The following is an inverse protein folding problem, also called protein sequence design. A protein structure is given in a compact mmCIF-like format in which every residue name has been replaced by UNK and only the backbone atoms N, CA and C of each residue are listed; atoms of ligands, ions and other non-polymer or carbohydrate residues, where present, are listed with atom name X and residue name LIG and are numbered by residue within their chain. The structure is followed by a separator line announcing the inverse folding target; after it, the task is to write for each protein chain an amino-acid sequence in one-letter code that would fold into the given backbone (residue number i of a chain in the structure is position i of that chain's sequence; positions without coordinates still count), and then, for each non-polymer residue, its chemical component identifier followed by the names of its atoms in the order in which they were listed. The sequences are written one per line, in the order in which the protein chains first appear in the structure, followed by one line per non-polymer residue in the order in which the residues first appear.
data_IF_780722376487
#
_entry.id   IF_780722376487
#
_cell.length_a   1.000
_cell.length_b   1.000
_cell.length_c   1.000
_cell.angle_alpha   90.00
_cell.angle_beta   90.00
_cell.angle_gamma   90.00
#
_symmetry.space_group_name_H-M   'P 1'
#
loop_
_entity.id
_entity.type
_entity.pdbx_description
1 polymer ?
#
# COMPACT_ATOMS: atom_id res chain seq x y z
N UNK A 1 40.34 71.88 20.40
CA UNK A 1 39.05 70.95 19.67
C UNK A 1 39.00 69.88 19.37
N UNK A 2 37.89 68.95 20.39
CA UNK A 2 37.64 67.82 20.59
C UNK A 2 36.44 67.66 19.58
N UNK A 3 36.52 66.41 18.60
CA UNK A 3 35.34 66.22 17.66
C UNK A 3 34.99 64.85 18.57
N UNK A 4 33.92 64.86 19.01
CA UNK A 4 32.71 63.23 19.17
C UNK A 4 32.42 62.62 18.36
N UNK A 5 32.86 61.95 17.82
CA UNK A 5 32.05 60.93 16.71
C UNK A 5 30.59 60.22 17.59
N UNK A 6 29.80 60.29 17.25
CA UNK A 6 28.93 59.26 17.35
C UNK A 6 28.14 58.59 16.85
N UNK A 7 28.83 57.46 17.18
CA UNK A 7 28.74 56.36 16.06
C UNK A 7 27.18 55.66 16.51
N UNK A 8 26.01 55.92 15.41
CA UNK A 8 24.63 55.45 15.36
C UNK A 8 24.36 53.62 14.98
N UNK A 9 24.45 52.71 16.28
CA UNK A 9 24.54 51.47 15.86
C UNK A 9 22.92 50.89 15.28
N UNK A 10 22.53 51.19 14.17
CA UNK A 10 21.03 50.96 13.72
C UNK A 10 21.03 49.40 13.68
N UNK A 11 20.35 48.50 15.30
CA UNK A 11 19.97 46.93 15.24
C UNK A 11 18.57 47.06 14.16
N UNK A 12 18.87 46.16 13.26
CA UNK A 12 17.79 45.54 11.99
C UNK A 12 17.70 44.70 13.07
N UNK A 13 16.38 44.49 13.43
CA UNK A 13 15.54 43.73 13.77
C UNK A 13 14.82 42.96 12.53
N UNK A 14 15.38 41.67 12.18
CA UNK A 14 14.83 41.00 11.52
C UNK A 14 13.40 40.23 12.20
N UNK A 15 12.73 40.83 11.23
CA UNK A 15 11.37 40.24 11.30
C UNK A 15 10.89 38.77 10.71
N UNK A 16 11.55 37.46 11.66
CA UNK A 16 11.09 36.15 10.49
C UNK A 16 9.68 36.21 11.21
N UNK A 17 9.21 36.62 9.70
CA UNK A 17 7.72 35.75 9.47
C UNK A 17 6.94 34.17 9.91
N UNK A 18 6.33 34.24 10.27
CA UNK A 18 6.12 32.63 10.57
C UNK A 18 5.46 31.87 9.09
N UNK A 19 6.84 30.55 8.74
CA UNK A 19 6.82 30.54 7.78
C UNK A 19 5.13 29.73 7.48
N UNK A 20 4.65 29.93 7.03
CA UNK A 20 3.24 28.81 7.06
C UNK A 20 3.38 27.25 5.88
N UNK A 21 3.46 26.24 6.90
CA UNK A 21 3.57 25.31 6.74
C UNK A 21 2.12 25.16 5.18
N UNK A 22 2.61 24.58 4.12
CA UNK A 22 1.75 24.26 2.95
C UNK A 22 1.70 23.09 3.01
N UNK A 23 0.38 23.30 3.10
CA UNK A 23 -0.60 21.56 3.05
C UNK A 23 0.19 21.19 2.08
N UNK A 24 0.50 19.66 2.22
CA UNK A 24 1.46 18.79 1.26
C UNK A 24 0.29 18.44 -0.04
N UNK A 25 0.42 18.23 -1.41
CA UNK A 25 -0.24 18.71 -2.55
C UNK A 25 -0.78 17.00 -2.31
N UNK A 26 0.05 15.63 -2.01
CA UNK A 26 -0.29 14.73 -2.07
C UNK A 26 -0.64 14.13 -0.12
N UNK A 27 -1.52 13.61 0.45
CA UNK A 27 -1.17 13.09 1.49
C UNK A 27 -1.09 11.11 1.44
N UNK A 28 -0.60 10.74 2.41
CA UNK A 28 -0.04 9.13 2.56
C UNK A 28 -0.74 8.84 3.55
N UNK A 29 -1.58 7.73 3.62
CA UNK A 29 -2.35 7.53 4.92
C UNK A 29 -2.19 5.83 4.83
N UNK A 30 -2.06 5.04 5.95
CA UNK A 30 -1.89 3.70 5.88
C UNK A 30 -0.97 2.98 5.06
N UNK A 31 0.34 3.63 5.14
CA UNK A 31 1.38 2.66 4.26
C UNK A 31 1.90 1.57 5.30
N UNK A 32 1.81 0.11 4.08
CA UNK A 32 2.66 -0.82 4.46
C UNK A 32 2.89 -1.85 3.54
N UNK A 33 3.57 -2.52 4.25
CA UNK A 33 4.48 -3.44 3.22
C UNK A 33 3.97 -5.10 3.72
N UNK A 34 3.82 -5.89 2.67
CA UNK A 34 3.39 -7.17 3.02
C UNK A 34 5.05 -8.09 3.44
N UNK A 35 5.08 -9.23 4.47
CA UNK A 35 6.02 -9.44 4.92
C UNK A 35 6.61 -10.56 3.51
N UNK A 36 7.36 -11.30 3.83
CA UNK A 36 7.89 -12.34 2.76
C UNK A 36 8.22 -13.41 3.48
N UNK A 37 8.50 -14.51 2.81
CA UNK A 37 9.60 -15.81 2.73
C UNK A 37 10.77 -15.65 2.73
N UNK A 38 11.43 -16.42 2.92
CA UNK A 38 12.74 -16.82 2.74
C UNK A 38 13.07 -16.98 1.23
N UNK A 39 13.86 -16.72 0.43
CA UNK A 39 14.27 -16.59 -1.24
C UNK A 39 12.87 -15.98 -1.67
N UNK A 40 11.77 -15.14 -0.99
CA UNK A 40 11.36 -14.79 -1.77
C UNK A 40 11.89 -13.05 -2.74
N UNK A 41 11.62 -12.91 -3.98
CA UNK A 41 12.87 -12.10 -4.34
C UNK A 41 11.61 -10.36 -4.68
N UNK A 42 10.71 -10.46 -4.25
CA UNK A 42 9.33 -9.72 -4.89
C UNK A 42 8.26 -9.57 -3.67
N UNK A 43 7.66 -8.38 -3.22
CA UNK A 43 6.34 -8.11 -2.13
C UNK A 43 6.12 -6.82 -2.58
N UNK A 44 4.80 -6.85 -2.41
CA UNK A 44 3.89 -5.41 -2.31
C UNK A 44 3.91 -4.64 -1.34
N UNK A 45 3.77 -3.46 -1.60
CA UNK A 45 3.53 -1.95 -0.98
C UNK A 45 2.21 -1.68 -1.14
N UNK A 46 1.42 -1.01 -0.07
CA UNK A 46 0.24 -0.57 -0.33
C UNK A 46 0.13 0.55 0.83
N UNK A 47 -1.18 1.42 0.55
CA UNK A 47 -1.29 2.78 0.96
C UNK A 47 -2.30 3.44 0.21
N UNK A 48 -2.90 4.40 1.18
CA UNK A 48 -4.22 5.31 0.61
C UNK A 48 -3.49 6.72 0.27
N UNK A 49 -3.70 7.28 -0.88
CA UNK A 49 -3.67 8.65 -1.32
C UNK A 49 -4.07 9.29 -1.38
N UNK A 50 -4.31 10.60 -1.03
CA UNK A 50 -5.23 11.56 -1.31
C UNK A 50 -4.57 12.70 -2.44
N UNK A 51 -4.70 13.59 -2.67
CA UNK A 51 -4.49 14.81 -3.35
C UNK A 51 -5.68 15.71 -3.31
N UNK A 52 -4.90 17.00 -2.83
CA UNK A 52 -5.33 18.31 -2.60
C UNK A 52 -5.63 19.11 -3.73
N UNK A 53 -4.88 18.81 -5.20
CA UNK A 53 -4.80 19.05 -6.17
C UNK A 53 -4.84 18.14 -6.84
N UNK A 54 -5.33 17.65 -8.64
CA UNK A 54 -4.55 16.89 -9.59
C UNK A 54 -3.52 17.07 -9.35
N UNK A 55 -3.09 15.50 -8.94
CA UNK A 55 -1.25 14.84 -9.89
C UNK A 55 -1.06 13.44 -9.95
N UNK A 56 -0.21 13.16 -10.10
CA UNK A 56 0.32 11.43 -10.56
C UNK A 56 1.46 11.07 -9.67
N UNK A 57 1.06 9.67 -9.63
CA UNK A 57 2.28 9.40 -8.71
C UNK A 57 3.02 8.58 -10.27
N UNK A 58 4.47 9.04 -10.18
CA UNK A 58 5.31 8.69 -11.54
C UNK A 58 6.38 7.89 -11.39
N UNK A 59 6.45 7.70 -10.17
CA UNK A 59 7.33 6.51 -9.90
C UNK A 59 7.63 6.17 -8.22
N UNK A 60 8.38 5.33 -7.90
CA UNK A 60 8.43 4.82 -6.15
C UNK A 60 10.54 4.01 -6.47
N UNK A 61 10.67 4.19 -5.21
CA UNK A 61 11.72 3.38 -4.66
C UNK A 61 12.19 3.55 -3.61
N UNK A 62 12.93 2.71 -2.93
CA UNK A 62 13.09 1.92 -2.11
C UNK A 62 14.33 1.15 -1.27
N UNK A 63 14.93 1.24 -0.58
CA UNK A 63 16.80 1.08 -0.30
C UNK A 63 16.50 -0.58 -0.43
N UNK A 64 15.67 -1.37 0.19
CA UNK A 64 15.43 -2.61 0.34
C UNK A 64 15.17 -3.39 -1.16
N UNK A 65 15.11 -2.78 -2.24
CA UNK A 65 14.78 -3.29 -4.11
C UNK A 65 15.53 -2.91 -4.47
N UNK A 66 16.16 -3.32 -5.46
CA UNK A 66 16.76 -3.28 -6.87
C UNK A 66 15.93 -2.27 -7.85
N UNK A 67 14.75 -3.02 -7.47
CA UNK A 67 13.66 -2.60 -8.98
C UNK A 67 12.77 -2.27 -8.16
N UNK A 68 11.28 -0.83 -8.14
CA UNK A 68 10.44 -0.70 -7.73
C UNK A 68 9.52 0.22 -8.54
N UNK A 69 8.53 -0.30 -9.06
CA UNK A 69 7.43 -0.28 -10.16
C UNK A 69 6.13 0.23 -9.47
N UNK A 70 5.16 1.08 -10.34
CA UNK A 70 3.80 1.04 -10.32
C UNK A 70 2.82 -0.02 -10.42
N UNK A 71 2.35 -1.49 -10.31
CA UNK A 71 1.79 -2.11 -10.70
C UNK A 71 0.04 -1.72 -10.62
N UNK A 72 -0.99 -2.33 -11.60
CA UNK A 72 -2.08 -2.83 -11.38
C UNK A 72 -2.69 -4.14 -12.00
N UNK A 73 -3.78 -4.60 -10.87
CA UNK A 73 -3.88 -5.52 -11.55
C UNK A 73 -5.06 -5.34 -11.99
N UNK A 74 -5.25 -5.99 -13.34
CA UNK A 74 -6.71 -6.36 -13.90
C UNK A 74 -7.09 -8.08 -14.49
N UNK A 75 -8.37 -7.97 -14.75
CA UNK A 75 -9.14 -9.11 -15.70
C UNK A 75 -9.18 -9.28 -16.82
N UNK A 76 -8.46 -9.54 -17.05
CA UNK A 76 -8.20 -10.08 -18.58
C UNK A 76 -8.95 -11.52 -18.92
N UNK A 77 -10.31 -11.71 -19.74
CA UNK A 77 -10.60 -13.35 -20.34
C UNK A 77 -10.96 -14.36 -18.99
N UNK A 78 -11.05 -13.69 -17.27
CA UNK A 78 -11.19 -14.35 -16.23
C UNK A 78 -10.11 -14.56 -15.92
N UNK A 79 -8.89 -14.06 -16.43
CA UNK A 79 -7.79 -14.43 -16.17
C UNK A 79 -7.32 -12.80 -15.20
N UNK A 80 -6.67 -12.98 -13.37
CA UNK A 80 -6.22 -11.66 -13.33
C UNK A 80 -4.54 -11.41 -13.69
N UNK A 81 -4.66 -10.31 -14.53
CA UNK A 81 -2.96 -10.41 -14.83
C UNK A 81 -2.46 -8.94 -13.68
N UNK A 82 -1.31 -8.92 -13.67
CA UNK A 82 -0.40 -7.60 -12.97
C UNK A 82 0.20 -7.26 -13.96
N UNK A 83 0.36 -6.02 -13.98
CA UNK A 83 1.59 -5.70 -15.39
C UNK A 83 1.55 -3.99 -14.61
N UNK A 84 3.31 -3.51 -15.41
CA UNK A 84 3.05 -2.36 -14.84
C UNK A 84 2.76 -1.54 -15.23
N UNK A 85 2.44 -0.16 -14.95
CA UNK A 85 1.54 1.36 -15.09
C UNK A 85 2.78 2.34 -15.06
N UNK A 86 2.85 3.56 -16.13
CA UNK A 86 3.86 4.47 -16.28
C UNK A 86 3.47 5.47 -15.06
N UNK A 87 2.14 5.32 -14.19
CA UNK A 87 1.93 6.45 -13.73
C UNK A 87 0.44 6.12 -13.17
N UNK A 88 0.14 6.70 -11.88
CA UNK A 88 -1.32 6.30 -10.93
C UNK A 88 -1.86 7.99 -11.10
N UNK A 89 -2.78 8.13 -11.84
CA UNK A 89 -3.45 9.65 -11.62
C UNK A 89 -4.15 9.19 -10.55
N UNK A 90 -3.78 10.76 -9.57
CA UNK A 90 -4.78 10.85 -8.43
C UNK A 90 -5.60 11.87 -8.48
N UNK A 91 -7.28 12.21 -8.90
CA UNK A 91 -7.65 13.42 -9.08
C UNK A 91 -8.07 13.92 -7.87
N UNK A 92 -8.09 15.18 -7.73
CA UNK A 92 -8.31 16.32 -6.49
C UNK A 92 -9.48 15.64 -5.54
N UNK A 93 -9.40 15.89 -4.31
CA UNK A 93 -10.22 15.37 -3.23
C UNK A 93 -11.08 14.12 -3.36
N UNK A 94 -10.15 13.11 -4.44
CA UNK A 94 -10.96 11.87 -4.24
C UNK A 94 -9.63 10.97 -3.89
N UNK A 95 -10.10 10.14 -3.04
CA UNK A 95 -8.52 9.44 -2.61
C UNK A 95 -8.60 7.95 -3.14
N UNK A 96 -7.53 6.96 -3.75
CA UNK A 96 -6.86 6.02 -4.18
C UNK A 96 -6.02 5.50 -3.79
N UNK A 97 -7.02 4.16 -3.57
CA UNK A 97 -6.19 3.08 -2.66
C UNK A 97 -5.36 2.49 -3.64
N UNK A 98 -3.97 2.20 -3.15
CA UNK A 98 -3.52 1.07 -3.48
C UNK A 98 -3.15 0.23 -2.60
N UNK A 99 -4.19 -1.18 -2.95
CA UNK A 99 -4.09 -2.89 -2.13
C UNK A 99 -3.96 -3.66 -2.90
N UNK A 100 -3.91 -4.88 -2.36
CA UNK A 100 -3.77 -6.21 -2.82
C UNK A 100 -5.04 -6.28 -3.73
N UNK A 101 -4.87 -6.91 -5.09
CA UNK A 101 -5.79 -6.74 -6.11
C UNK A 101 -6.04 -5.82 -6.90
N UNK A 102 -5.51 -4.63 -6.82
CA UNK A 102 -5.62 -3.36 -7.27
C UNK A 102 -4.23 -2.82 -7.53
N UNK A 103 -4.20 -1.94 -7.44
CA UNK A 103 -2.87 -0.92 -7.31
C UNK A 103 -2.18 -0.99 -6.51
N UNK A 104 -0.64 -0.82 -6.85
CA UNK A 104 0.24 -1.55 -5.36
C UNK A 104 1.56 -1.27 -6.13
N UNK A 105 2.38 -0.60 -5.52
CA UNK A 105 4.03 -0.26 -5.48
C UNK A 105 4.47 -1.67 -4.99
N UNK A 106 5.59 -2.25 -6.45
CA UNK A 106 5.67 -3.40 -6.69
C UNK A 106 7.02 -3.45 -6.06
N UNK A 107 7.74 -3.98 -5.01
CA UNK A 107 9.34 -4.07 -4.61
C UNK A 107 9.87 -5.19 -5.08
N UNK A 108 10.58 -5.40 -6.31
CA UNK A 108 11.38 -6.17 -6.65
C UNK A 108 12.87 -6.02 -6.49
N UNK A 109 13.47 -7.30 -6.68
CA UNK A 109 14.88 -8.01 -6.76
C UNK A 109 15.41 -7.41 -5.24
N UNK A 110 14.59 -8.05 -3.95
CA UNK A 110 14.66 -7.49 -2.49
C UNK A 110 16.74 -7.88 -2.22
N UNK A 111 16.90 -7.14 -1.76
CA UNK A 111 18.07 -7.66 -0.64
C UNK A 111 18.32 -8.36 0.29
N UNK A 112 17.29 -8.83 0.68
CA UNK A 112 16.66 -9.50 2.08
C UNK A 112 15.89 -9.64 2.07
N UNK A 113 15.40 -10.65 2.83
CA UNK A 113 13.93 -10.81 3.12
C UNK A 113 13.34 -9.63 4.62
N UNK A 114 11.80 -9.55 4.26
CA UNK A 114 11.29 -8.43 5.27
C UNK A 114 10.15 -9.39 6.12
N UNK A 115 10.93 -8.99 7.53
CA UNK A 115 9.99 -9.77 8.16
C UNK A 115 9.33 -8.64 8.85
N UNK A 116 8.18 -8.95 9.47
CA UNK A 116 6.77 -8.60 10.27
C UNK A 116 7.53 -7.79 11.64
N UNK A 117 6.81 -6.73 11.42
CA UNK A 117 7.45 -5.39 12.40
C UNK A 117 8.54 -4.53 12.08
N UNK A 118 9.44 -4.73 10.85
CA UNK A 118 10.10 -4.28 10.42
C UNK A 118 9.49 -2.71 9.67
N UNK A 119 10.21 -2.03 9.15
CA UNK A 119 9.97 -0.79 8.62
C UNK A 119 10.98 -0.33 7.35
N UNK A 120 9.68 0.04 6.25
CA UNK A 120 10.73 0.14 4.98
C UNK A 120 10.28 1.64 4.73
N UNK A 121 11.59 2.47 4.26
CA UNK A 121 11.16 3.20 3.81
C UNK A 121 11.20 3.67 1.87
N UNK A 122 10.13 4.10 2.07
CA UNK A 122 9.69 4.26 0.54
C UNK A 122 9.30 5.47 0.21
N UNK A 123 10.21 5.96 -1.17
CA UNK A 123 10.11 7.52 -1.80
C UNK A 123 9.03 7.33 -2.59
N UNK A 124 7.97 7.90 -3.07
CA UNK A 124 7.25 8.57 -4.05
C UNK A 124 7.49 9.52 -4.82
N UNK A 125 7.47 9.45 -6.11
CA UNK A 125 7.45 10.75 -6.78
C UNK A 125 6.20 10.88 -7.54
N UNK A 126 5.95 12.13 -7.49
CA UNK A 126 4.51 12.91 -7.66
C UNK A 126 4.70 14.05 -8.55
N UNK A 127 3.84 14.01 -9.73
CA UNK A 127 4.05 14.86 -10.54
C UNK A 127 2.50 15.61 -10.28
N UNK A 128 2.76 16.99 -10.39
CA UNK A 128 1.26 17.82 -10.56
C UNK A 128 0.58 18.10 -11.59
N UNK A 129 0.01 19.13 -11.74
CA UNK A 129 -0.84 19.52 -13.09
C UNK A 129 -0.17 20.62 -13.64
N UNK A 130 1.49 20.90 -12.93
CA UNK A 130 2.03 21.74 -14.06
C UNK A 130 2.92 21.06 -14.07
N UNK A 131 3.15 19.49 -14.12
CA UNK A 131 4.32 18.80 -14.78
C UNK A 131 5.73 19.06 -13.23
N UNK A 132 5.09 19.51 -12.41
CA UNK A 132 6.16 19.86 -11.21
C UNK A 132 6.55 18.45 -10.54
N UNK A 133 7.93 18.21 -10.49
CA UNK A 133 7.61 16.79 -9.54
C UNK A 133 8.11 17.07 -8.39
N UNK A 134 7.57 16.24 -7.65
CA UNK A 134 8.10 16.66 -5.59
C UNK A 134 8.03 15.03 -5.45
N UNK A 135 8.77 14.86 -4.01
CA UNK A 135 8.98 13.79 -3.66
C UNK A 135 8.46 13.89 -2.30
N UNK A 136 8.23 12.49 -1.88
CA UNK A 136 7.79 12.05 -0.40
C UNK A 136 7.97 11.20 0.18
N UNK A 137 9.44 10.81 1.55
CA UNK A 137 9.75 9.79 1.79
C UNK A 137 8.54 8.70 2.70
N UNK A 138 8.32 8.06 3.08
CA UNK A 138 7.15 6.94 4.10
C UNK A 138 7.97 6.46 4.86
N UNK A 139 7.52 5.96 5.81
CA UNK A 139 7.72 4.72 6.76
C UNK A 139 6.97 3.98 6.84
N UNK A 140 6.75 2.54 6.06
CA UNK A 140 5.75 1.65 5.88
C UNK A 140 6.09 0.29 6.51
N UNK A 141 5.52 -0.20 7.76
CA UNK A 141 5.19 -1.06 8.60
C UNK A 141 5.52 -1.88 7.51
N UNK A 142 6.12 -3.39 7.75
CA UNK A 142 6.09 -4.83 7.57
C UNK A 142 5.33 -5.11 8.29
N UNK A 143 4.08 -5.98 7.55
CA UNK A 143 2.43 -6.61 7.84
C UNK A 143 2.88 -7.99 7.76
N UNK A 144 2.65 -9.34 8.31
CA UNK A 144 2.82 -10.42 8.49
C UNK A 144 1.81 -10.99 6.76
N UNK A 145 2.44 -11.75 7.03
CA UNK A 145 1.53 -12.11 4.89
C UNK A 145 -0.12 -12.58 5.32
N UNK A 146 -0.58 -13.00 6.19
CA UNK A 146 -1.90 -13.05 6.10
C UNK A 146 -2.75 -11.31 6.23
N UNK A 147 -2.34 -10.46 6.62
CA UNK A 147 -2.73 -9.20 7.23
C UNK A 147 -3.06 -8.63 5.73
N UNK A 148 -4.55 -8.52 6.35
CA UNK A 148 -5.19 -7.23 5.32
C UNK A 148 -5.29 -5.52 5.66
N UNK A 149 -4.71 -4.33 5.32
CA UNK A 149 -5.30 -3.29 5.83
C UNK A 149 -6.26 -3.47 6.68
N UNK A 150 -5.91 -2.82 7.97
CA UNK A 150 -7.22 -2.56 8.93
C UNK A 150 -8.30 -1.70 8.64
N UNK A 151 -8.45 -1.52 6.96
CA UNK A 151 -9.69 -0.46 6.46
C UNK A 151 -10.89 -1.48 5.67
N UNK A 152 -10.16 -2.59 5.11
CA UNK A 152 -11.13 -3.18 4.33
C UNK A 152 -12.06 -4.29 4.67
N UNK A 153 -12.49 -4.19 5.75
CA UNK A 153 -13.86 -4.98 6.34
C UNK A 153 -14.96 -4.61 7.74
N UNK A 154 -15.27 -3.49 6.77
CA UNK A 154 -16.22 -2.90 8.02
C UNK A 154 -18.00 -3.09 7.41
N UNK A 155 -18.21 -4.76 7.26
CA UNK A 155 -19.00 -5.09 7.33
C UNK A 155 -19.63 -6.21 8.28
N UNK A 156 -19.49 -5.61 9.80
CA UNK A 156 -20.13 -6.31 10.99
C UNK A 156 -21.91 -6.59 10.58
N UNK A 157 -22.36 -7.70 10.40
CA UNK A 157 -23.79 -7.40 10.27
C UNK A 157 -23.95 -8.49 11.98
N UNK A 158 -25.46 -8.06 12.52
CA UNK A 158 -25.20 -8.52 13.72
C UNK A 158 -25.45 -9.94 13.54
N UNK A 159 -25.00 -10.47 14.72
CA UNK A 159 -25.18 -12.24 14.35
C UNK A 159 -26.30 -12.56 14.91
N UNK A 160 -27.45 -12.83 14.32
CA UNK A 160 -28.70 -14.01 15.04
C UNK A 160 -28.09 -14.98 15.00
N UNK A 161 -28.17 -14.83 17.13
CA UNK A 161 -28.30 -16.41 17.57
C UNK A 161 -29.63 -17.28 17.07
N UNK A 162 -28.88 -18.34 16.68
CA UNK A 162 -29.81 -19.58 16.52
C UNK A 162 -29.42 -20.45 17.51
N UNK A 163 -31.39 -20.60 18.98
CA UNK A 163 -31.10 -21.51 19.87
C UNK A 163 -30.78 -22.63 19.37
N UNK A 164 -30.15 -23.86 20.76
CA UNK A 164 -30.48 -25.32 20.69
C UNK A 164 -31.78 -25.63 20.85
N UNK A 165 -32.08 -26.72 19.65
CA UNK A 165 -33.22 -28.11 19.67
C UNK A 165 -32.30 -29.25 20.07
N UNK A 166 -32.22 -29.90 20.77
CA UNK A 166 -32.22 -31.11 21.24
C UNK A 166 -32.93 -32.51 20.29
N UNK A 167 -32.08 -33.29 20.31
CA UNK A 167 -31.78 -34.46 19.64
C UNK A 167 -33.55 -35.02 20.01
N UNK A 168 -33.84 -36.02 19.23
CA UNK A 168 -34.14 -37.78 19.50
C UNK A 168 -33.79 -38.60 17.94
N UNK A 169 -32.92 -39.62 17.74
CA UNK A 169 -33.63 -40.69 17.50
C UNK A 169 -33.27 -41.04 16.38
N UNK A 170 -32.14 -42.29 15.64
CA UNK A 170 -32.71 -43.35 14.82
C UNK A 170 -32.77 -43.96 13.44
N UNK A 171 -31.84 -44.65 13.25
CA UNK A 171 -32.21 -45.18 12.33
C UNK A 171 -30.67 -45.24 11.40
N UNK A 172 -29.69 -46.41 11.26
CA UNK A 172 -28.50 -46.60 9.69
C UNK A 172 -29.36 -46.87 8.74
N UNK A 173 -28.55 -46.67 7.78
CA UNK A 173 -28.35 -47.40 6.50
C UNK A 173 -27.06 -46.60 6.08
N UNK A 174 -25.97 -47.63 5.92
CA UNK A 174 -24.75 -47.50 5.17
C UNK A 174 -24.85 -48.00 3.68
N UNK A 175 -24.37 -46.39 3.05
CA UNK A 175 -24.13 -46.58 1.88
C UNK A 175 -23.16 -47.53 1.07
N UNK A 176 -23.06 -48.82 -0.25
CA UNK A 176 -22.19 -49.35 -0.31
C UNK A 176 -21.38 -48.44 -1.02
N UNK A 177 -19.97 -48.72 -1.32
CA UNK A 177 -18.83 -48.40 -2.12
C UNK A 177 -19.25 -48.47 -3.52
N UNK A 178 -18.86 -47.74 -4.43
CA UNK A 178 -18.98 -47.83 -5.92
C UNK A 178 -17.64 -48.75 -6.39
N UNK A 179 -17.78 -50.14 -7.06
CA UNK A 179 -16.84 -50.09 -8.18
C UNK A 179 -16.14 -49.38 -8.66
N UNK A 180 -14.70 -49.60 -8.54
CA UNK A 180 -13.47 -49.49 -9.40
C UNK A 180 -13.90 -49.96 -10.89
N UNK A 181 -13.77 -49.00 -11.95
CA UNK A 181 -13.47 -49.43 -13.36
C UNK A 181 -12.22 -50.47 -13.89
N UNK A 182 -12.81 -50.98 -14.33
CA UNK A 182 -11.17 -51.91 -15.17
C UNK A 182 -10.35 -51.25 -15.74
N UNK A 183 -9.07 -51.51 -16.18
CA UNK A 183 -8.19 -51.53 -17.14
C UNK A 183 -8.56 -52.20 -18.70
N UNK A 184 -8.03 -50.90 -19.27
CA UNK A 184 -8.17 -51.84 -21.06
C UNK A 184 -6.79 -52.46 -21.01
N UNK A 185 -6.76 -53.92 -21.55
CA UNK A 185 -5.87 -54.41 -22.17
C UNK A 185 -5.51 -54.13 -23.56
N UNK A 186 -4.16 -54.51 -23.77
CA UNK A 186 -3.78 -54.54 -25.23
C UNK A 186 -3.85 -55.26 -25.79
N UNK A 187 -3.74 -55.71 -27.03
CA UNK A 187 -3.33 -56.29 -28.00
C UNK A 187 -2.18 -56.50 -27.85
#
# INVERSE_FOLDING_TARGET
MRAFFLALALAGFALAGPAAAQTPVVTVSEPWVRATVAQQQATGAFMRLSASQNARLVAASSPVAGLTEIHEMTVVNDVMRMRAIAGLDLPAAQAVELRPGGYHVMLMQLRQPLNAGERVAITLVFEDANRQRFTQTIEAPVLPLGAAAAGAHGHGGPGQGHGAHAAPGGHGHAPAAPAAPAAPQRP
#
